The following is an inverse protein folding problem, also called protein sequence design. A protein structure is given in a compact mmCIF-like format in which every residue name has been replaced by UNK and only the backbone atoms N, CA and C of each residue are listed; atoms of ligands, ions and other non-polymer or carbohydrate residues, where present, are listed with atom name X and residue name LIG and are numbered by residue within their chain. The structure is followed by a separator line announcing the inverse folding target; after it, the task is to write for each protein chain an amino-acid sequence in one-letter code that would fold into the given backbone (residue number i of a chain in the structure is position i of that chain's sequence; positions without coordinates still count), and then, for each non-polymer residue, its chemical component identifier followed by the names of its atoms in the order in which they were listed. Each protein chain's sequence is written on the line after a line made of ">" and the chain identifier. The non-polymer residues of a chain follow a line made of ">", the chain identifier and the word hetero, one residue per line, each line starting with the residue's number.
data_IF_740236754684
#
_entry.id   IF_740236754684
#
_cell.length_a   1.000
_cell.length_b   1.000
_cell.length_c   1.000
_cell.angle_alpha   90.00
_cell.angle_beta   90.00
_cell.angle_gamma   90.00
#
_symmetry.space_group_name_H-M   'P 1'
#
loop_
_entity.id
_entity.type
_entity.pdbx_description
1 polymer ?
#
# COMPACT_ATOMS: atom_id res chain seq x y z
N UNK A 1 -63.01 34.03 -38.04
CA UNK A 1 -63.18 33.76 -36.99
C UNK A 1 -61.87 32.89 -36.53
N UNK A 2 -61.07 33.28 -34.96
CA UNK A 2 -60.93 33.06 -33.80
C UNK A 2 -60.61 31.48 -34.11
N UNK A 3 -59.37 31.16 -33.35
CA UNK A 3 -58.10 31.09 -32.50
C UNK A 3 -57.60 29.68 -31.52
N UNK A 4 -56.26 29.26 -31.48
CA UNK A 4 -56.08 28.71 -30.35
C UNK A 4 -55.42 27.22 -31.16
N UNK A 5 -53.87 27.11 -31.12
CA UNK A 5 -53.36 26.54 -29.80
C UNK A 5 -53.01 25.31 -29.44
N UNK A 6 -51.84 24.82 -29.88
CA UNK A 6 -51.56 23.25 -29.34
C UNK A 6 -50.35 22.27 -29.57
N UNK A 7 -49.27 22.93 -29.22
CA UNK A 7 -48.13 22.44 -29.76
C UNK A 7 -47.97 21.38 -28.79
N UNK A 8 -47.94 20.07 -28.92
CA UNK A 8 -47.82 19.04 -28.81
C UNK A 8 -46.59 18.41 -28.52
N UNK A 9 -45.79 18.88 -27.49
CA UNK A 9 -44.95 17.35 -27.35
C UNK A 9 -44.17 16.25 -27.98
N UNK A 10 -42.54 17.14 -28.55
CA UNK A 10 -42.12 15.66 -28.64
C UNK A 10 -41.37 15.50 -26.78
N UNK A 11 -41.60 14.13 -26.73
CA UNK A 11 -40.72 13.50 -25.11
C UNK A 11 -40.28 12.21 -26.07
N UNK A 12 -38.67 12.96 -25.75
CA UNK A 12 -37.86 11.77 -24.90
C UNK A 12 -37.35 11.02 -26.38
N UNK A 13 -36.44 11.14 -26.77
CA UNK A 13 -34.67 10.09 -27.84
C UNK A 13 -33.88 11.20 -26.73
N UNK A 14 -33.07 10.80 -26.21
CA UNK A 14 -31.56 11.03 -25.93
C UNK A 14 -31.40 12.14 -25.35
N UNK A 15 -30.81 11.92 -24.18
CA UNK A 15 -29.60 12.29 -23.82
C UNK A 15 -29.28 11.90 -22.67
N UNK A 16 -28.82 10.34 -22.25
CA UNK A 16 -28.09 10.18 -21.09
C UNK A 16 -26.33 10.67 -21.64
N UNK A 17 -26.03 12.32 -21.19
CA UNK A 17 -25.08 12.73 -20.83
C UNK A 17 -24.47 12.18 -19.78
N UNK A 18 -23.54 11.31 -19.90
CA UNK A 18 -22.28 11.31 -19.37
C UNK A 18 -22.00 12.40 -18.67
N UNK A 19 -22.55 12.49 -17.24
CA UNK A 19 -22.28 13.52 -16.42
C UNK A 19 -20.84 13.18 -16.74
N UNK A 20 -19.76 14.44 -16.70
CA UNK A 20 -17.92 14.50 -16.46
C UNK A 20 -18.62 13.95 -15.21
N UNK A 21 -17.93 12.80 -15.11
CA UNK A 21 -17.06 11.92 -14.14
C UNK A 21 -16.00 13.62 -13.43
N UNK A 22 -16.70 14.11 -12.50
CA UNK A 22 -15.63 14.86 -11.60
C UNK A 22 -14.29 14.42 -11.45
N UNK A 23 -13.48 14.56 -12.62
CA UNK A 23 -11.95 14.11 -11.66
C UNK A 23 -11.51 15.24 -11.08
N UNK A 24 -11.68 14.78 -9.62
CA UNK A 24 -11.26 15.89 -9.23
C UNK A 24 -9.82 15.14 -9.55
N UNK A 25 -8.99 15.93 -10.04
CA UNK A 25 -7.64 15.67 -10.08
C UNK A 25 -7.19 15.49 -9.36
N UNK A 26 -6.34 14.38 -8.83
CA UNK A 26 -6.21 13.55 -7.44
C UNK A 26 -4.45 14.34 -7.88
N UNK A 27 -3.96 15.52 -7.16
CA UNK A 27 -2.69 15.97 -7.76
C UNK A 27 -1.86 15.39 -6.55
N UNK A 28 -1.82 14.08 -6.32
CA UNK A 28 -0.85 13.39 -5.83
C UNK A 28 0.55 13.27 -7.20
N UNK A 29 1.54 13.79 -6.44
CA UNK A 29 2.65 13.81 -7.27
C UNK A 29 3.22 12.61 -7.21
N UNK A 30 3.67 12.50 -8.86
CA UNK A 30 4.25 10.86 -9.40
C UNK A 30 5.51 10.99 -8.53
N UNK A 31 6.41 12.39 -8.61
CA UNK A 31 7.71 12.72 -8.44
C UNK A 31 7.96 12.19 -6.88
N UNK A 32 6.88 12.40 -6.12
CA UNK A 32 7.34 12.15 -4.97
C UNK A 32 6.78 10.52 -4.04
N UNK A 33 5.37 10.42 -4.56
CA UNK A 33 4.50 8.99 -4.54
C UNK A 33 4.76 8.60 -5.67
N UNK A 34 4.74 7.15 -4.95
CA UNK A 34 4.35 5.79 -5.91
C UNK A 34 2.74 5.27 -5.49
N UNK A 35 1.94 5.63 -7.08
CA UNK A 35 0.66 4.62 -6.79
C UNK A 35 1.16 3.22 -6.90
N UNK A 36 0.61 2.14 -5.94
CA UNK A 36 0.42 0.76 -6.34
C UNK A 36 -0.60 0.33 -6.04
N UNK A 37 -1.70 1.02 -6.40
CA UNK A 37 -3.07 0.07 -6.16
C UNK A 37 -4.23 0.76 -5.48
N UNK A 38 -5.62 0.56 -6.37
CA UNK A 38 -6.62 0.75 -5.72
C UNK A 38 -7.14 0.06 -5.39
N UNK A 39 -8.54 0.01 -4.63
CA UNK A 39 -9.67 -0.45 -4.16
C UNK A 39 -11.12 0.00 -4.30
N UNK A 40 -12.12 -0.41 -3.93
CA UNK A 40 -13.44 0.29 -4.13
C UNK A 40 -13.44 1.59 -3.54
N UNK A 41 -12.51 1.18 -2.16
CA UNK A 41 -12.66 2.80 -0.87
C UNK A 41 -11.24 3.49 -0.74
N UNK A 42 -10.31 2.70 -1.55
CA UNK A 42 -9.12 3.96 -0.74
C UNK A 42 -8.28 3.48 -2.24
N UNK A 43 -7.08 4.42 -2.40
CA UNK A 43 -6.37 4.21 -3.48
C UNK A 43 -4.75 4.25 -2.38
N UNK A 44 -3.69 3.44 -2.69
CA UNK A 44 -2.43 3.41 -1.99
C UNK A 44 -1.67 3.71 -2.73
N UNK A 45 -0.44 4.84 -1.92
CA UNK A 45 0.81 5.46 -2.50
C UNK A 45 1.88 4.98 -1.58
N UNK A 46 3.18 5.01 -1.76
CA UNK A 46 4.18 5.31 -0.79
C UNK A 46 4.85 6.42 -1.02
N UNK A 47 5.68 6.96 -0.26
CA UNK A 47 6.82 8.31 -0.40
C UNK A 47 8.04 7.49 -1.09
N UNK A 48 8.42 7.71 -2.21
CA UNK A 48 9.57 7.20 -2.59
C UNK A 48 10.65 8.15 -2.43
N UNK A 49 10.61 9.45 -1.89
CA UNK A 49 11.66 10.58 -1.90
C UNK A 49 11.90 10.32 -0.11
N UNK A 50 10.87 10.14 0.64
CA UNK A 50 11.22 10.07 1.83
C UNK A 50 11.46 8.41 2.61
N UNK A 51 11.96 7.69 1.68
CA UNK A 51 12.17 6.09 2.03
C UNK A 51 13.34 6.27 2.28
N UNK A 52 13.33 5.43 3.67
CA UNK A 52 14.88 5.02 4.48
C UNK A 52 15.34 4.05 5.08
N UNK A 53 16.74 3.80 5.54
CA UNK A 53 16.82 2.96 6.05
C UNK A 53 16.65 3.48 8.02
N UNK A 54 16.45 2.92 8.72
CA UNK A 54 16.67 3.26 10.37
C UNK A 54 18.06 3.43 10.25
N UNK A 55 18.31 4.21 11.41
CA UNK A 55 19.77 4.25 12.22
C UNK A 55 19.48 3.55 13.69
N UNK A 56 20.85 3.07 14.06
CA UNK A 56 21.06 3.02 15.56
C UNK A 56 21.49 4.21 16.43
N UNK A 57 21.03 3.68 17.43
CA UNK A 57 21.54 5.05 18.61
C UNK A 57 22.81 5.79 18.48
N UNK A 58 23.91 5.55 17.55
CA UNK A 58 25.21 5.88 17.36
C UNK A 58 24.97 6.40 16.08
N UNK A 59 24.50 6.50 15.21
CA UNK A 59 24.05 6.59 14.19
C UNK A 59 24.44 6.29 12.75
N UNK A 60 24.69 4.50 13.28
CA UNK A 60 25.17 3.50 12.11
C UNK A 60 23.50 3.03 11.39
N UNK A 61 23.77 2.92 10.06
CA UNK A 61 22.53 2.60 8.99
C UNK A 61 22.07 0.89 9.55
N UNK A 62 20.47 0.79 10.10
CA UNK A 62 20.22 -0.44 9.85
C UNK A 62 19.43 -1.30 8.89
N UNK A 63 20.39 -1.58 8.14
CA UNK A 63 19.77 -1.87 6.66
C UNK A 63 18.71 -3.14 6.61
N UNK A 64 18.02 -3.75 7.79
CA UNK A 64 17.85 -4.54 7.74
C UNK A 64 15.78 -3.71 8.59
N UNK A 65 16.23 -2.63 8.29
CA UNK A 65 14.89 -1.76 9.13
C UNK A 65 14.53 -0.93 7.80
N UNK A 66 13.36 -1.07 7.50
CA UNK A 66 13.15 0.39 6.51
C UNK A 66 11.92 1.12 6.99
N UNK A 67 11.74 2.42 6.59
CA UNK A 67 11.13 3.34 7.16
C UNK A 67 10.44 3.75 6.40
N UNK A 68 8.88 3.75 5.81
CA UNK A 68 8.62 4.43 4.52
C UNK A 68 7.22 4.55 5.14
N UNK A 69 7.15 6.42 4.72
CA UNK A 69 5.47 6.77 4.85
C UNK A 69 4.86 6.35 3.46
N UNK A 70 3.39 6.09 3.77
CA UNK A 70 2.47 5.92 2.76
C UNK A 70 1.18 6.60 2.75
N UNK A 71 0.69 7.12 1.89
CA UNK A 71 -0.67 7.49 2.17
C UNK A 71 -1.83 6.87 1.35
N UNK A 72 -2.56 7.21 1.53
CA UNK A 72 -4.24 6.60 1.02
C UNK A 72 -5.32 7.14 1.34
N UNK A 73 -5.70 7.12 -0.16
CA UNK A 73 -6.72 8.73 -0.37
C UNK A 73 -7.65 7.42 -0.10
N UNK A 74 -9.28 8.24 0.62
CA UNK A 74 -10.64 8.09 0.81
C UNK A 74 -11.51 8.16 -0.50
N UNK A 75 -12.25 7.33 -0.53
CA UNK A 75 -13.90 7.78 -1.27
C UNK A 75 -14.97 7.95 -0.04
N UNK A 76 -15.66 8.20 -0.65
CA UNK A 76 -16.76 9.19 0.15
C UNK A 76 -17.41 8.07 1.25
N UNK A 77 -17.51 6.69 0.95
CA UNK A 77 -18.05 5.57 1.49
C UNK A 77 -16.58 6.23 3.13
N UNK A 78 -15.75 5.32 2.72
CA UNK A 78 -14.78 5.14 3.49
C UNK A 78 -14.24 6.53 4.29
N UNK A 79 -14.71 7.77 4.02
CA UNK A 79 -14.77 8.86 4.52
C UNK A 79 -15.65 8.60 5.50
N UNK A 80 -17.19 8.29 5.45
CA UNK A 80 -18.23 7.98 6.31
C UNK A 80 -17.99 7.05 7.59
N UNK A 81 -17.48 5.87 6.98
CA UNK A 81 -16.76 5.19 7.88
C UNK A 81 -15.73 5.27 9.09
N UNK A 82 -15.22 5.98 8.36
CA UNK A 82 -14.13 6.66 9.81
C UNK A 82 -14.64 7.84 10.24
N UNK A 83 -15.22 8.57 10.10
CA UNK A 83 -16.33 9.65 10.92
C UNK A 83 -17.02 8.77 11.52
N UNK A 84 -18.05 7.84 11.19
CA UNK A 84 -18.94 6.91 12.02
C UNK A 84 -18.24 6.39 13.43
N UNK A 85 -17.05 5.66 13.05
CA UNK A 85 -16.50 4.84 13.91
C UNK A 85 -15.74 6.02 15.04
N UNK A 86 -15.08 6.84 14.52
CA UNK A 86 -14.82 7.82 15.30
C UNK A 86 -16.47 8.33 16.74
N UNK A 87 -17.17 8.62 16.23
CA UNK A 87 -18.11 8.87 16.56
C UNK A 87 -19.00 8.03 17.66
N UNK A 88 -18.55 6.75 17.12
CA UNK A 88 -18.93 5.69 18.01
C UNK A 88 -18.05 5.35 19.49
N UNK A 89 -16.54 5.64 19.29
CA UNK A 89 -15.34 6.06 20.31
C UNK A 89 -16.04 6.98 21.23
N UNK A 90 -17.00 8.15 20.97
CA UNK A 90 -16.74 9.02 21.71
C UNK A 90 -15.89 9.87 21.57
N UNK A 91 -15.19 10.27 20.10
CA UNK A 91 -13.66 11.18 19.92
C UNK A 91 -14.46 12.30 18.95
N UNK A 92 -14.08 13.25 19.07
CA UNK A 92 -14.52 14.11 18.30
C UNK A 92 -14.39 14.58 16.87
N UNK A 93 -15.01 15.14 16.23
CA UNK A 93 -15.42 14.96 14.63
C UNK A 93 -15.29 16.26 14.15
N UNK A 94 -14.51 17.49 14.84
CA UNK A 94 -14.51 18.64 14.27
C UNK A 94 -13.41 18.22 13.66
N UNK A 95 -13.53 19.02 11.97
CA UNK A 95 -12.88 19.22 11.19
C UNK A 95 -13.14 17.92 10.07
N UNK A 96 -13.29 16.99 10.38
CA UNK A 96 -13.59 15.78 9.94
C UNK A 96 -14.49 15.53 8.65
N UNK A 97 -14.89 17.09 8.56
CA UNK A 97 -16.02 17.27 7.19
C UNK A 97 -15.35 17.35 6.22
N UNK A 98 -13.77 17.33 6.14
CA UNK A 98 -12.83 17.94 5.09
C UNK A 98 -11.91 16.28 5.49
N UNK A 99 -12.59 15.20 5.69
CA UNK A 99 -11.38 13.95 5.66
C UNK A 99 -11.26 13.50 4.28
N UNK A 100 -9.69 13.58 3.60
CA UNK A 100 -9.58 13.13 2.50
C UNK A 100 -9.08 11.80 2.12
N UNK A 101 -8.42 11.13 3.40
CA UNK A 101 -7.25 10.16 3.26
C UNK A 101 -6.61 10.06 4.73
N UNK A 102 -5.27 9.31 4.62
CA UNK A 102 -4.65 9.08 5.87
C UNK A 102 -3.03 8.89 5.45
N UNK A 103 -2.27 9.66 6.30
CA UNK A 103 -0.74 8.81 6.16
C UNK A 103 -0.36 7.96 7.33
N UNK A 104 0.06 7.06 6.40
CA UNK A 104 0.82 5.85 7.86
C UNK A 104 2.35 5.67 7.81
N UNK A 105 3.09 5.57 8.89
CA UNK A 105 4.75 5.35 8.57
C UNK A 105 4.62 3.81 9.38
N UNK A 106 5.29 2.97 8.14
CA UNK A 106 5.60 2.08 8.13
C UNK A 106 6.85 1.66 8.28
N UNK A 107 6.92 0.61 9.43
CA UNK A 107 8.57 0.03 9.78
C UNK A 107 8.44 -1.50 9.58
N UNK A 108 9.35 -1.40 8.37
CA UNK A 108 9.42 -2.90 7.95
C UNK A 108 10.92 -3.41 8.62
N UNK A 109 10.46 -4.75 9.29
CA UNK A 109 11.70 -5.51 9.46
C UNK A 109 11.78 -6.67 8.26
N UNK A 110 12.70 -6.67 7.52
CA UNK A 110 12.97 -7.01 6.47
C UNK A 110 13.63 -8.61 6.79
N UNK A 111 14.41 -9.19 7.85
CA UNK A 111 14.88 -10.38 8.52
C UNK A 111 13.58 -10.66 9.30
N UNK A 112 12.81 -10.37 10.13
CA UNK A 112 11.83 -11.03 10.44
C UNK A 112 10.22 -11.12 9.52
N UNK A 113 10.83 -10.28 8.49
CA UNK A 113 9.39 -10.50 7.72
C UNK A 113 7.91 -9.74 8.28
N UNK A 114 7.95 -8.69 9.22
CA UNK A 114 7.05 -7.59 9.72
C UNK A 114 7.26 -6.75 9.05
N UNK A 115 6.04 -6.01 9.67
CA UNK A 115 5.45 -4.42 9.49
C UNK A 115 4.82 -4.29 10.47
N UNK A 116 4.98 -2.69 11.11
CA UNK A 116 4.28 -2.27 12.07
C UNK A 116 4.12 -0.99 11.43
N UNK A 117 2.41 -0.23 11.95
CA UNK A 117 2.43 1.02 11.74
C UNK A 117 2.29 1.65 12.74
N UNK A 118 3.73 2.47 13.06
CA UNK A 118 3.89 3.40 14.41
C UNK A 118 2.98 4.34 14.23
N UNK A 119 2.73 5.28 13.52
CA UNK A 119 1.59 6.09 13.50
C UNK A 119 0.49 5.95 12.33
N UNK A 120 -0.28 6.62 12.40
CA UNK A 120 -1.67 7.22 11.46
C UNK A 120 -2.25 8.33 11.77
N UNK A 121 -2.15 9.07 10.82
CA UNK A 121 -2.16 10.58 10.80
C UNK A 121 -3.62 10.55 9.89
N UNK A 122 -5.03 10.89 10.48
CA UNK A 122 -6.13 11.15 9.34
C UNK A 122 -5.76 12.42 8.66
N UNK A 123 -6.25 12.74 7.45
CA UNK A 123 -5.60 14.10 6.93
C UNK A 123 -6.58 14.94 5.81
N UNK A 124 -6.85 16.04 6.23
CA UNK A 124 -8.05 16.79 5.39
C UNK A 124 -7.16 17.20 3.85
N UNK A 125 -7.92 17.88 3.38
CA UNK A 125 -7.89 18.23 2.02
C UNK A 125 -6.33 18.95 1.57
N UNK A 126 -6.06 19.65 2.94
CA UNK A 126 -5.02 20.32 2.11
C UNK A 126 -3.81 19.42 3.25
N UNK A 127 -3.55 18.78 3.29
CA UNK A 127 -2.87 17.32 3.78
C UNK A 127 -2.03 17.59 5.31
N UNK A 128 -3.34 18.71 6.08
CA UNK A 128 -3.33 18.76 7.38
C UNK A 128 -3.52 17.25 8.16
N UNK A 129 -2.39 17.48 9.62
CA UNK A 129 -3.49 16.47 10.35
C UNK A 129 -4.45 16.75 10.96
N UNK A 130 -5.34 15.72 11.37
CA UNK A 130 -6.68 15.90 11.84
C UNK A 130 -6.55 15.49 13.46
N UNK A 131 -5.89 14.01 12.97
CA UNK A 131 -5.94 13.31 14.28
C UNK A 131 -4.72 11.95 14.43
N UNK A 132 -4.04 11.85 15.34
CA UNK A 132 -2.87 10.94 15.05
C UNK A 132 -3.31 9.73 15.98
N UNK A 133 -3.29 8.71 15.50
CA UNK A 133 -3.54 7.02 16.05
C UNK A 133 -2.05 6.39 16.25
N UNK A 134 -1.41 5.76 17.45
CA UNK A 134 -0.48 5.03 17.16
C UNK A 134 -0.54 3.97 17.97
N UNK A 135 0.15 2.62 17.15
CA UNK A 135 0.03 1.43 17.36
C UNK A 135 1.08 0.33 17.67
N UNK A 136 1.43 -0.37 18.71
CA UNK A 136 2.39 -1.32 19.03
C UNK A 136 2.65 -2.75 18.17
N UNK A 137 1.07 -2.75 17.23
CA UNK A 137 1.10 -3.85 16.56
C UNK A 137 1.78 -4.02 15.49
N UNK A 138 2.46 -5.43 15.46
CA UNK A 138 3.37 -5.73 14.55
C UNK A 138 2.99 -7.13 13.92
N UNK A 139 2.59 -6.86 12.23
CA UNK A 139 2.04 -7.52 11.91
C UNK A 139 2.97 -8.44 10.65
N UNK A 140 2.79 -9.93 10.68
CA UNK A 140 3.90 -11.06 10.08
C UNK A 140 3.28 -10.60 8.36
N UNK A 141 4.13 -10.53 7.56
CA UNK A 141 3.69 -10.06 6.16
C UNK A 141 3.77 -11.53 5.71
N UNK A 142 4.50 -12.85 5.67
CA UNK A 142 4.54 -14.09 5.60
C UNK A 142 2.82 -14.78 5.62
N UNK A 143 2.34 -14.13 6.89
CA UNK A 143 1.25 -14.67 7.39
C UNK A 143 -0.19 -14.37 6.81
N UNK A 144 0.19 -13.25 5.47
CA UNK A 144 -1.20 -12.83 4.93
C UNK A 144 -1.02 -13.43 4.13
N UNK A 145 -2.40 -13.74 3.33
CA UNK A 145 -3.17 -13.93 2.11
C UNK A 145 -2.21 -13.01 1.47
N UNK A 146 -2.03 -13.50 0.01
CA UNK A 146 -2.37 -13.66 -0.62
C UNK A 146 -3.27 -12.43 -1.75
N UNK A 147 -4.26 -12.71 -1.24
CA UNK A 147 -5.42 -11.77 -1.64
C UNK A 147 -5.59 -10.72 -0.68
N UNK A 148 -4.76 -10.88 0.34
CA UNK A 148 -4.73 -9.79 1.28
C UNK A 148 -4.33 -8.30 0.67
N UNK A 149 -5.05 -7.37 0.41
CA UNK A 149 -5.25 -6.03 0.36
C UNK A 149 -3.93 -4.96 0.85
N UNK A 150 -3.54 -4.98 2.09
CA UNK A 150 -2.60 -4.51 2.65
C UNK A 150 -1.25 -5.19 2.50
N UNK A 151 -1.54 -6.76 2.17
CA UNK A 151 -0.04 -7.91 1.74
C UNK A 151 0.08 -7.23 0.41
N UNK A 152 -0.45 -7.42 -0.44
CA UNK A 152 0.03 -6.48 -1.69
C UNK A 152 0.81 -5.21 -1.79
N UNK A 153 -0.22 -4.93 -0.71
CA UNK A 153 0.74 -2.90 -0.68
C UNK A 153 2.05 -3.21 -0.15
N UNK A 154 2.24 -4.07 0.79
CA UNK A 154 3.36 -4.23 1.24
C UNK A 154 4.43 -5.01 0.80
N UNK A 155 4.19 -5.78 -0.28
CA UNK A 155 4.86 -6.75 -1.05
C UNK A 155 5.71 -5.71 -1.97
N UNK A 156 4.59 -4.62 -2.90
CA UNK A 156 4.68 -3.67 -4.06
C UNK A 156 5.56 -2.86 -3.09
N UNK A 157 5.88 -2.39 -1.78
CA UNK A 157 6.72 -1.32 -1.58
C UNK A 157 8.46 -2.27 -1.26
N UNK A 158 8.53 -3.49 -0.50
CA UNK A 158 9.01 -4.41 -0.27
C UNK A 158 10.03 -4.67 -1.68
N UNK A 159 9.40 -5.11 -2.62
CA UNK A 159 9.92 -5.11 -4.44
C UNK A 159 10.74 -3.51 -4.53
N UNK A 160 10.05 -2.57 -4.44
CA UNK A 160 10.93 -1.24 -4.88
C UNK A 160 11.83 -1.22 -4.51
N UNK A 161 11.62 -1.03 -2.50
CA UNK A 161 13.13 -1.10 -2.13
C UNK A 161 14.18 -1.83 -2.76
N UNK A 162 13.74 -3.07 -2.81
CA UNK A 162 15.07 -4.36 -3.32
C UNK A 162 15.37 -3.82 -4.90
N UNK A 163 14.41 -3.22 -5.80
CA UNK A 163 15.24 -2.62 -7.17
C UNK A 163 15.61 -1.30 -6.63
N UNK A 164 15.63 -0.79 -5.68
CA UNK A 164 15.83 0.71 -5.49
C UNK A 164 16.99 0.42 -4.63
N UNK A 165 17.41 -0.56 -4.29
CA UNK A 165 18.32 -0.25 -2.54
C UNK A 165 19.28 0.51 -2.69
N UNK A 166 20.33 1.02 -3.67
CA UNK A 166 21.61 1.56 -3.59
C UNK A 166 20.61 3.14 -3.51
N UNK A 167 19.86 3.20 -4.21
CA UNK A 167 19.39 4.54 -3.98
C UNK A 167 18.75 5.16 -2.62
N UNK A 168 17.91 4.15 -2.03
CA UNK A 168 17.63 4.11 -0.70
C UNK A 168 18.87 4.29 0.05
N UNK A 169 19.39 3.57 0.15
CA UNK A 169 20.65 3.61 1.05
C UNK A 169 21.50 5.03 0.57
N UNK A 170 21.72 5.64 -0.50
CA UNK A 170 22.93 7.10 -0.52
C UNK A 170 21.89 7.80 -0.19
N UNK A 171 20.17 7.79 -0.10
CA UNK A 171 19.78 8.81 0.50
C UNK A 171 19.61 8.94 1.86
N UNK A 172 19.33 7.62 2.10
CA UNK A 172 19.78 7.28 4.05
C UNK A 172 20.76 8.25 4.52
N UNK A 173 22.40 8.27 4.21
CA UNK A 173 23.16 8.67 4.36
C UNK A 173 23.40 9.98 3.85
N UNK A 174 22.94 10.67 2.86
CA UNK A 174 22.92 11.79 2.32
C UNK A 174 21.97 12.77 3.22
N UNK A 175 20.78 12.27 3.07
CA UNK A 175 20.01 13.02 3.62
C UNK A 175 19.50 13.12 5.69
N UNK A 176 19.70 11.62 6.15
CA UNK A 176 19.71 11.26 7.40
C UNK A 176 21.01 11.46 7.80
N UNK A 177 21.84 12.02 7.48
CA UNK A 177 23.78 11.50 8.05
C UNK A 177 23.93 10.20 8.28
N UNK A 178 23.21 9.13 7.92
CA UNK A 178 23.89 7.62 8.59
C UNK A 178 24.92 7.23 8.27
N UNK A 179 25.64 6.76 8.87
CA UNK A 179 27.14 6.42 8.97
C UNK A 179 27.06 4.89 7.88
N UNK A 180 27.36 4.36 7.36
CA UNK A 180 27.36 3.15 6.35
C UNK A 180 27.59 1.94 7.70
N UNK A 181 26.48 0.59 7.73
CA UNK A 181 25.74 -0.02 8.63
C UNK A 181 27.41 -0.86 9.34
N UNK A 182 27.21 -1.05 10.41
CA UNK A 182 28.74 -1.81 11.14
C UNK A 182 29.28 -3.20 10.14
N UNK A 183 30.67 -3.22 9.86
CA UNK A 183 30.91 -4.00 9.38
C UNK A 183 30.35 -5.72 9.67
N UNK A 184 29.98 -5.76 11.00
CA UNK A 184 29.10 -7.31 11.32
C UNK A 184 27.83 -7.16 10.73
N UNK A 185 27.07 -6.46 10.06
CA UNK A 185 25.69 -6.15 9.23
C UNK A 185 26.17 -6.26 8.07
N UNK A 186 26.98 -7.36 7.25
CA UNK A 186 26.82 -7.67 5.90
C UNK A 186 25.96 -9.21 5.71
N UNK A 187 24.98 -8.25 5.02
CA UNK A 187 23.74 -9.01 4.12
C UNK A 187 24.67 -9.58 2.78
N UNK A 188 24.06 -10.96 2.70
CA UNK A 188 24.78 -12.19 2.20
C UNK A 188 24.05 -11.55 0.70
N UNK A 189 24.51 -10.58 -0.18
CA UNK A 189 24.35 -10.72 -1.49
C UNK A 189 25.11 -12.00 -2.29
N UNK A 190 23.79 -12.77 -2.45
CA UNK A 190 23.61 -13.97 -3.44
C UNK A 190 22.88 -15.07 -3.29
N UNK A 191 21.77 -14.56 -4.02
CA UNK A 191 20.52 -15.92 -4.54
C UNK A 191 21.26 -16.17 -6.27
N UNK A 192 21.91 -17.38 -5.76
CA UNK A 192 22.06 -17.66 -7.19
C UNK A 192 20.85 -18.49 -7.99
N UNK A 193 20.33 -18.02 -9.18
CA UNK A 193 20.05 -18.65 -9.92
C UNK A 193 20.35 -19.38 -10.44
N UNK A 194 20.24 -20.89 -10.28
CA UNK A 194 20.27 -22.34 -10.66
C UNK A 194 19.73 -22.53 -11.42
N UNK A 195 18.99 -22.26 -12.87
CA UNK A 195 18.54 -22.94 -13.80
C UNK A 195 18.46 -24.46 -13.29
N UNK A 196 16.96 -24.91 -13.03
CA UNK A 196 16.97 -26.69 -13.40
C UNK A 196 16.36 -26.87 -14.68
N UNK A 197 17.14 -27.49 -15.43
CA UNK A 197 17.18 -27.94 -16.65
C UNK A 197 18.07 -29.39 -17.10
N UNK A 198 17.07 -29.79 -16.89
CA UNK A 198 17.62 -31.74 -17.52
C UNK A 198 18.04 -33.24 -16.53
N UNK A 199 16.94 -33.27 -16.51
CA UNK A 199 17.13 -35.12 -16.77
C UNK A 199 15.95 -35.44 -16.85
N UNK A 200 15.50 -36.06 -17.97
CA UNK A 200 14.31 -37.41 -17.82
C UNK A 200 14.58 -38.36 -18.35
N UNK A 201 14.03 -39.49 -18.00
CA UNK A 201 13.95 -41.24 -18.43
C UNK A 201 14.93 -42.00 -17.45
N UNK A 202 14.00 -43.04 -16.50
CA UNK A 202 13.03 -43.58 -17.21
C UNK A 202 13.26 -45.03 -16.24
N UNK A 203 12.38 -45.52 -15.63
CA UNK A 203 12.32 -47.11 -15.76
C UNK A 203 11.03 -47.84 -15.20
N UNK A 204 10.24 -47.97 -16.37
CA UNK A 204 8.74 -49.18 -15.92
C UNK A 204 9.59 -50.53 -15.02
N UNK A 205 8.76 -50.68 -14.09
CA UNK A 205 8.17 -52.36 -14.03
C UNK A 205 7.25 -52.09 -13.11
N UNK A 206 6.36 -53.22 -13.72
CA UNK A 206 5.05 -53.87 -13.50
C UNK A 206 5.26 -55.25 -12.70
N UNK A 207 4.12 -55.00 -12.28
CA UNK A 207 3.50 -56.24 -11.27
C UNK A 207 2.03 -55.85 -10.58
N UNK A 208 1.06 -56.04 -10.99
CA UNK A 208 0.22 -57.40 -10.89
C UNK A 208 -0.22 -57.82 -9.86
N UNK A 209 -1.43 -57.70 -9.23
CA UNK A 209 -2.38 -58.64 -8.97
C UNK A 209 -2.06 -58.95 -7.80
N UNK A 210 -3.00 -58.95 -6.58
CA UNK A 210 -3.77 -60.40 -5.93
C UNK A 210 -4.17 -59.28 -5.08
N UNK A 211 -5.52 -59.17 -4.75
CA UNK A 211 -6.82 -58.80 -3.88
C UNK A 211 -7.57 -60.38 -3.54
N UNK A 212 -7.43 -60.90 -2.54
CA UNK A 212 -7.74 -62.33 -2.09
C UNK A 212 -7.75 -62.02 -0.21
N UNK A 213 -8.79 -61.56 0.45
CA UNK A 213 -9.56 -62.38 1.39
C UNK A 213 -9.58 -61.36 2.92
N UNK A 214 -11.12 -61.63 3.67
CA UNK A 214 -12.10 -62.51 3.40
C UNK A 214 -12.74 -61.94 4.59
#
# INVERSE_FOLDING_TARGET
>A
MNKRWGAGILAAAMIFMAAPQADATEVISEDVYQWVQSTARQNYYFNKQQFYFAQDDAGYMTPDILLVPVLKTYDQVQIRDVVSKRRWKGLSTSGYDDLVGCAEYLKFNLKEQTVQVTKHDDLDSDWGVLGTTTSDKVVKITELSEKDVDAKFYRAILKYASDHYQEIYDRTQTVKGAKAPKPEVKRSTKENVKDSKDKKKGRVTKSSKRGVRE
#
